data_IF_299552097629
#
_entry.id   IF_299552097629
#
_cell.length_a   1.000
_cell.length_b   1.000
_cell.length_c   1.000
_cell.angle_alpha   90.00
_cell.angle_beta   90.00
_cell.angle_gamma   90.00
#
_symmetry.space_group_name_H-M   'P 1'
#
loop_
_entity.id
_entity.type
_entity.pdbx_description
1 polymer ?
#
# COMPACT_ATOMS: atom_id res chain seq x y z
N UNK A 1 -27.02 -14.73 -2.64
CA UNK A 1 -26.53 -14.66 -3.79
C UNK A 1 -25.03 -13.79 -3.86
N UNK A 2 -23.91 -14.62 -3.06
CA UNK A 2 -22.39 -13.99 -3.37
C UNK A 2 -21.76 -13.65 -4.27
N UNK A 3 -21.91 -12.27 -4.70
CA UNK A 3 -20.60 -12.12 -5.95
C UNK A 3 -19.51 -11.77 -5.43
N UNK A 4 -19.21 -13.40 -5.39
CA UNK A 4 -17.45 -13.36 -5.59
C UNK A 4 -17.23 -13.06 -6.80
N UNK A 5 -16.83 -11.33 -7.12
CA UNK A 5 -15.87 -10.92 -7.87
C UNK A 5 -14.03 -11.32 -7.33
N UNK A 6 -13.84 -11.95 -8.15
CA UNK A 6 -12.25 -12.37 -8.23
C UNK A 6 -11.31 -11.09 -8.53
N UNK A 7 -10.38 -11.09 -6.72
CA UNK A 7 -9.86 -10.07 -6.61
C UNK A 7 -8.85 -9.57 -7.84
N UNK A 8 -9.40 -8.53 -8.22
CA UNK A 8 -8.46 -7.38 -9.26
C UNK A 8 -6.74 -7.70 -8.48
N UNK A 9 -5.95 -7.71 -9.38
CA UNK A 9 -4.29 -7.54 -8.87
C UNK A 9 -3.98 -6.27 -8.20
N UNK A 10 -5.16 -5.47 -8.24
CA UNK A 10 -4.80 -4.02 -7.61
C UNK A 10 -5.08 -4.30 -6.21
N UNK A 11 -6.33 -5.27 -5.99
CA UNK A 11 -6.47 -5.73 -4.46
C UNK A 11 -5.64 -6.23 -3.83
N UNK A 12 -5.30 -6.87 -4.12
CA UNK A 12 -4.03 -8.34 -3.59
C UNK A 12 -2.75 -7.03 -2.88
N UNK A 13 -2.58 -6.54 -3.75
CA UNK A 13 -0.83 -5.14 -3.32
C UNK A 13 -1.64 -4.58 -2.00
N UNK A 14 -3.03 -4.06 -2.11
CA UNK A 14 -3.54 -3.27 -0.81
C UNK A 14 -3.69 -3.94 -0.01
N UNK A 15 -4.25 -5.09 0.09
CA UNK A 15 -4.73 -6.04 1.18
C UNK A 15 -2.93 -6.83 1.73
N UNK A 16 -1.78 -6.63 1.40
CA UNK A 16 -0.84 -7.16 1.54
C UNK A 16 -0.13 -5.98 2.20
N UNK A 17 -0.29 -5.04 1.91
CA UNK A 17 0.25 -3.59 2.59
C UNK A 17 -0.58 -3.11 3.87
N UNK A 18 -1.75 -2.96 4.10
CA UNK A 18 -2.56 -3.25 5.08
C UNK A 18 -2.35 -4.14 6.56
N UNK A 19 -1.87 -5.23 6.00
CA UNK A 19 -1.88 -6.45 6.52
C UNK A 19 -0.61 -6.04 7.41
N UNK A 20 0.84 -5.69 6.44
CA UNK A 20 2.25 -5.36 6.87
C UNK A 20 2.00 -4.34 8.07
N UNK A 21 1.19 -3.23 7.78
CA UNK A 21 1.10 -1.75 8.36
C UNK A 21 0.49 -2.67 9.69
N UNK A 22 -0.24 -3.11 9.36
CA UNK A 22 -1.26 -3.72 11.03
C UNK A 22 -0.17 -4.56 12.00
N UNK A 23 0.70 -5.29 10.98
CA UNK A 23 1.65 -5.87 11.84
C UNK A 23 2.93 -4.87 12.31
N UNK A 24 3.50 -4.07 11.94
CA UNK A 24 3.96 -2.81 12.30
C UNK A 24 3.82 -2.20 13.29
N UNK A 25 2.68 -2.31 13.10
CA UNK A 25 1.89 -0.96 14.40
C UNK A 25 1.68 -2.12 15.75
N UNK A 26 1.07 -2.76 16.03
CA UNK A 26 1.16 -4.25 16.73
C UNK A 26 2.89 -4.19 17.17
N UNK A 27 3.67 -4.23 16.49
CA UNK A 27 5.33 -4.69 16.96
C UNK A 27 5.48 -2.98 17.65
N UNK A 28 5.21 -1.98 17.15
CA UNK A 28 5.66 -0.44 17.51
C UNK A 28 5.15 -0.52 18.98
N UNK A 29 3.93 -1.23 19.15
CA UNK A 29 3.28 -1.11 20.77
C UNK A 29 3.71 -2.11 21.03
N UNK A 30 4.14 -3.37 20.92
CA UNK A 30 4.54 -3.86 22.39
C UNK A 30 6.26 -3.59 22.35
N UNK A 31 7.09 -2.78 21.87
CA UNK A 31 8.41 -2.47 21.85
C UNK A 31 7.80 -1.02 22.63
N UNK A 32 7.07 0.18 22.80
CA UNK A 32 6.39 0.57 23.70
C UNK A 32 6.07 0.43 25.21
N UNK A 33 5.96 -0.90 25.22
CA UNK A 33 5.22 -1.38 26.82
C UNK A 33 6.64 -1.70 27.27
N UNK A 34 7.98 -1.93 26.68
CA UNK A 34 9.12 -2.06 27.31
C UNK A 34 9.38 -3.79 28.20
N UNK A 35 8.30 -4.47 28.13
CA UNK A 35 8.04 -6.02 28.62
C UNK A 35 9.13 -6.52 27.98
N UNK A 36 10.22 -6.48 27.27
CA UNK A 36 10.94 -7.24 26.09
C UNK A 36 12.33 -7.43 26.55
N UNK A 37 12.65 -8.74 26.23
CA UNK A 37 14.42 -8.96 26.76
C UNK A 37 15.34 -7.90 25.08
N UNK A 38 16.24 -7.56 25.76
CA UNK A 38 17.23 -7.04 24.74
C UNK A 38 17.49 -7.59 23.26
N UNK A 39 17.35 -9.55 23.29
CA UNK A 39 17.38 -10.37 22.60
C UNK A 39 15.76 -10.18 21.66
N UNK A 40 15.16 -9.98 22.20
CA UNK A 40 13.11 -9.88 21.97
C UNK A 40 13.15 -8.62 20.74
N UNK A 41 13.82 -7.64 21.63
CA UNK A 41 13.51 -6.25 21.30
C UNK A 41 14.72 -6.25 19.75
N UNK A 42 15.85 -6.88 19.47
CA UNK A 42 16.29 -7.23 18.77
C UNK A 42 15.46 -8.03 17.92
N UNK A 43 14.90 -8.79 17.83
CA UNK A 43 13.81 -9.70 16.74
C UNK A 43 12.94 -8.88 16.58
N UNK A 44 12.35 -8.04 17.43
CA UNK A 44 11.22 -7.12 17.03
C UNK A 44 11.87 -6.38 16.08
N UNK A 45 12.53 -5.67 16.42
CA UNK A 45 13.68 -4.68 15.31
C UNK A 45 13.76 -5.35 13.97
N UNK A 46 14.22 -6.15 14.13
CA UNK A 46 14.96 -6.70 12.69
C UNK A 46 13.52 -7.04 11.76
N UNK A 47 12.65 -7.62 12.51
CA UNK A 47 10.71 -7.97 11.33
C UNK A 47 9.93 -6.61 11.08
N UNK A 48 10.79 -5.43 12.22
CA UNK A 48 10.50 -4.28 11.61
C UNK A 48 10.64 -3.88 10.36
N UNK A 49 11.86 -4.01 10.41
CA UNK A 49 12.25 -3.31 9.16
C UNK A 49 12.15 -4.20 7.76
N UNK A 50 11.52 -5.44 8.08
CA UNK A 50 11.30 -6.26 6.58
C UNK A 50 9.82 -6.17 6.43
N UNK A 51 9.30 -5.38 7.41
CA UNK A 51 7.88 -4.93 7.40
C UNK A 51 7.93 -3.58 7.02
N UNK A 52 8.36 -2.72 7.08
CA UNK A 52 8.69 -1.57 6.67
C UNK A 52 9.19 -1.68 5.26
N UNK A 53 10.44 -2.80 4.67
CA UNK A 53 10.75 -2.99 3.48
C UNK A 53 9.43 -3.48 2.58
N UNK A 54 8.22 -3.85 3.23
CA UNK A 54 7.04 -4.53 2.30
C UNK A 54 6.75 -3.56 2.07
N UNK A 55 6.46 -2.60 3.29
CA UNK A 55 5.58 -1.40 2.45
C UNK A 55 5.68 -0.48 1.67
N UNK A 56 7.13 -0.24 1.70
CA UNK A 56 7.61 0.69 0.36
C UNK A 56 7.50 0.09 -0.64
N UNK A 57 7.70 -1.06 -0.79
CA UNK A 57 7.92 -1.80 -1.93
C UNK A 57 6.02 -1.92 -2.47
N UNK A 58 5.10 -2.21 -2.24
CA UNK A 58 3.56 -1.94 -2.26
C UNK A 58 3.38 -0.61 -2.51
N UNK A 59 3.85 0.28 -1.69
CA UNK A 59 3.77 1.76 -2.28
C UNK A 59 4.33 2.24 -3.33
N UNK A 60 5.66 1.51 -3.77
CA UNK A 60 6.58 2.14 -5.03
C UNK A 60 5.38 1.38 -6.14
N UNK A 61 5.00 -0.02 -5.93
CA UNK A 61 4.32 -0.57 -7.49
C UNK A 61 3.17 -0.03 -7.43
N UNK A 62 2.34 0.05 -5.92
CA UNK A 62 1.40 1.33 -6.26
C UNK A 62 1.21 2.46 -7.03
N UNK A 63 2.71 3.41 -6.97
CA UNK A 63 3.03 4.29 -7.79
C UNK A 63 3.23 4.25 -8.81
N UNK A 64 3.78 3.42 -9.35
CA UNK A 64 4.32 3.00 -10.40
C UNK A 64 2.75 2.37 -11.57
N UNK A 65 2.03 1.77 -10.98
CA UNK A 65 1.03 1.64 -11.74
C UNK A 65 -0.01 2.69 -11.92
N UNK A 66 -0.12 3.59 -10.77
CA UNK A 66 -0.79 4.96 -11.25
C UNK A 66 -0.05 5.68 -12.57
N UNK A 67 1.28 5.42 -12.38
CA UNK A 67 1.93 6.35 -13.40
C UNK A 67 1.95 6.06 -14.90
N UNK A 68 1.78 4.36 -14.93
CA UNK A 68 1.76 3.81 -16.20
C UNK A 68 -0.01 4.22 -16.41
N UNK A 69 -0.73 3.80 -15.72
CA UNK A 69 -2.28 3.95 -15.86
C UNK A 69 -2.66 5.86 -16.56
N UNK A 70 -2.01 6.61 -15.96
CA UNK A 70 -2.10 8.20 -16.31
C UNK A 70 -1.13 8.22 -17.97
N UNK A 71 -0.11 7.46 -18.10
CA UNK A 71 0.45 7.69 -19.19
C UNK A 71 -0.16 7.02 -20.46
N UNK A 72 -1.17 5.59 -20.25
CA UNK A 72 -1.90 4.92 -20.90
C UNK A 72 -3.11 5.53 -21.52
N UNK A 73 -3.41 6.41 -20.07
CA UNK A 73 -5.23 7.52 -19.81
C UNK A 73 -4.67 8.20 -20.93
N UNK A 74 -5.33 8.37 -22.61
CA UNK A 74 -5.51 9.33 -23.21
C UNK A 74 -6.21 10.73 -22.31
N UNK A 75 -6.21 11.03 -20.87
CA UNK A 75 -6.80 11.47 -20.54
C UNK A 75 -6.72 13.33 -20.38
N UNK A 76 -6.01 13.46 -21.61
CA UNK A 76 -5.40 14.88 -22.21
C UNK A 76 -6.49 15.09 -23.19
N UNK A 77 -7.34 14.18 -24.07
CA UNK A 77 -8.22 14.54 -24.62
C UNK A 77 -9.66 14.93 -24.04
N UNK A 78 -9.24 15.85 -22.71
CA UNK A 78 -10.12 16.48 -22.71
C UNK A 78 -10.38 17.99 -23.23
N UNK A 79 -11.60 17.45 -24.30
CA UNK A 79 -11.45 18.87 -25.32
C UNK A 79 -12.20 19.88 -24.44
N UNK A 80 -11.56 21.20 -24.87
CA UNK A 80 -11.76 22.14 -24.22
C UNK A 80 -13.36 22.38 -24.23
N UNK A 81 -14.05 23.03 -22.54
CA UNK A 81 -15.48 22.91 -23.18
C UNK A 81 -15.42 24.11 -23.29
N UNK A 82 -16.12 24.31 -25.09
CA UNK A 82 -16.07 25.15 -25.97
C UNK A 82 -17.81 25.93 -25.60
N UNK A 83 -18.02 27.19 -24.86
CA UNK A 83 -19.32 27.11 -24.13
C UNK A 83 -19.90 28.21 -25.13
N UNK A 84 -19.42 28.14 -26.59
CA UNK A 84 -20.04 28.46 -28.02
C UNK A 84 -20.48 27.52 -28.71
N UNK A 85 -21.00 27.02 -28.59
CA UNK A 85 -21.93 26.51 -29.74
C UNK A 85 -23.17 26.75 -29.46
N UNK A 86 -23.75 27.35 -30.81
CA UNK A 86 -25.17 28.16 -30.80
C UNK A 86 -26.20 27.34 -31.00
#
# INVERSE_FOLDING_TARGET
>A
MSESQPPSPASADIKDFEKSLDELEKLVSRLEQGDLTLEDTLAEFERGMVLHGRCQKALDEAQLRVDMLLKSSDFQKSVPFDPETP
#
